data_IF_063632888807
#
_entry.id   IF_063632888807
#
_cell.length_a   1.000
_cell.length_b   1.000
_cell.length_c   1.000
_cell.angle_alpha   90.00
_cell.angle_beta   90.00
_cell.angle_gamma   90.00
#
_symmetry.space_group_name_H-M   'P 1'
#
loop_
_entity.id
_entity.type
_entity.pdbx_description
1 polymer ?
#
# COMPACT_ATOMS: atom_id res chain seq x y z
N UNK A 1 7.36 1.81 19.23
CA UNK A 1 8.18 3.16 20.14
C UNK A 1 8.81 4.18 19.28
N UNK A 2 8.38 3.77 17.84
CA UNK A 2 9.11 4.61 16.65
C UNK A 2 8.46 5.61 16.17
N UNK A 3 6.63 5.34 16.32
CA UNK A 3 6.08 6.48 15.80
C UNK A 3 6.28 7.69 17.03
N UNK A 4 6.49 7.38 18.05
CA UNK A 4 6.73 8.87 19.26
C UNK A 4 7.59 9.63 19.61
N UNK A 5 8.35 9.61 18.29
CA UNK A 5 9.47 10.35 17.62
C UNK A 5 9.23 10.81 16.83
N UNK A 6 8.00 10.73 15.99
CA UNK A 6 7.87 10.62 14.76
C UNK A 6 6.86 12.32 14.61
N UNK A 7 7.36 13.32 13.26
CA UNK A 7 6.40 13.64 12.80
C UNK A 7 5.97 14.20 11.72
N UNK A 8 4.21 14.62 11.98
CA UNK A 8 3.38 14.36 11.15
C UNK A 8 2.71 13.00 10.89
N UNK A 9 2.70 11.89 11.87
CA UNK A 9 1.77 10.59 11.76
C UNK A 9 0.47 11.45 11.86
N UNK A 10 0.01 11.12 11.13
CA UNK A 10 -1.77 10.64 11.42
C UNK A 10 -2.09 9.42 11.08
N UNK A 11 -3.24 9.57 12.44
CA UNK A 11 -4.02 8.53 12.91
C UNK A 11 -5.59 8.79 12.52
N UNK A 12 -6.23 8.14 12.26
CA UNK A 12 -7.85 7.99 12.01
C UNK A 12 -8.53 6.93 12.43
N UNK A 13 -9.86 6.91 13.00
CA UNK A 13 -10.58 5.43 13.24
C UNK A 13 -10.73 5.23 11.75
N UNK A 14 -10.96 3.76 11.65
CA UNK A 14 -11.49 3.58 10.27
C UNK A 14 -13.11 3.52 9.97
N UNK A 15 -13.85 3.80 10.86
CA UNK A 15 -15.23 3.35 10.85
C UNK A 15 -15.92 4.50 9.76
N UNK A 16 -16.00 3.88 8.54
CA UNK A 16 -16.60 4.12 7.82
C UNK A 16 -15.63 4.92 6.70
N UNK A 17 -14.76 4.64 6.92
CA UNK A 17 -13.32 4.70 5.95
C UNK A 17 -13.04 3.53 4.65
N UNK A 18 -11.90 4.18 3.80
CA UNK A 18 -11.66 2.89 3.30
C UNK A 18 -10.49 3.52 3.43
N UNK A 19 -9.57 2.10 4.25
CA UNK A 19 -8.35 1.24 4.50
C UNK A 19 -7.65 0.67 3.66
N UNK A 20 -6.47 2.04 3.35
CA UNK A 20 -5.60 1.72 2.39
C UNK A 20 -3.76 1.75 2.97
N UNK A 21 -3.14 0.52 2.70
CA UNK A 21 -2.00 0.26 3.25
C UNK A 21 -1.20 0.78 2.36
N UNK A 22 -0.42 1.87 2.23
CA UNK A 22 0.67 2.68 1.56
C UNK A 22 1.99 1.93 2.17
N UNK A 23 2.66 0.66 1.12
CA UNK A 23 3.42 0.08 1.27
C UNK A 23 5.04 0.39 0.64
N UNK A 24 5.76 1.11 1.41
CA UNK A 24 7.17 0.54 1.29
C UNK A 24 7.75 -0.36 1.04
N UNK A 25 8.18 -1.28 0.19
CA UNK A 25 8.69 -2.41 -0.30
C UNK A 25 9.94 -2.59 0.04
N UNK A 26 10.23 -1.54 1.43
CA UNK A 26 11.52 -1.32 1.85
C UNK A 26 12.03 -1.36 3.13
N UNK A 27 12.99 -1.02 3.94
CA UNK A 27 13.09 -0.68 5.22
C UNK A 27 12.21 0.42 5.80
N UNK A 28 11.93 0.78 7.03
CA UNK A 28 11.25 2.20 7.27
C UNK A 28 11.76 3.58 7.04
N UNK A 29 13.74 3.15 7.39
CA UNK A 29 14.70 4.31 7.29
C UNK A 29 14.76 4.53 5.90
N UNK A 30 14.87 3.07 4.81
CA UNK A 30 14.61 4.22 3.44
C UNK A 30 13.53 4.94 2.51
N UNK A 31 12.60 3.95 3.16
CA UNK A 31 11.02 4.59 2.69
C UNK A 31 10.99 6.21 3.43
N UNK A 32 10.86 6.56 4.83
CA UNK A 32 11.49 7.18 5.50
C UNK A 32 11.82 8.40 4.83
N UNK A 33 12.83 8.03 4.20
CA UNK A 33 13.69 8.96 3.14
C UNK A 33 13.71 9.61 1.89
N UNK A 34 12.57 8.77 1.72
CA UNK A 34 12.05 9.14 0.31
C UNK A 34 10.45 9.89 0.40
N UNK A 35 10.54 11.18 -0.02
CA UNK A 35 9.53 12.28 -0.07
C UNK A 35 8.14 12.18 -0.93
N UNK A 36 8.30 11.41 -2.32
CA UNK A 36 7.04 10.93 -2.37
C UNK A 36 6.04 10.11 -2.32
N UNK A 37 6.87 8.83 -0.68
CA UNK A 37 6.15 8.36 0.17
C UNK A 37 5.22 9.25 1.12
N UNK A 38 5.98 10.08 1.67
CA UNK A 38 5.35 11.42 2.34
C UNK A 38 4.02 12.08 1.79
N UNK A 39 4.80 12.47 0.50
CA UNK A 39 4.12 13.36 -0.08
C UNK A 39 2.02 12.74 -0.44
N UNK A 40 2.22 11.28 -1.15
CA UNK A 40 1.18 10.23 -1.05
C UNK A 40 0.16 9.95 0.45
N UNK A 41 1.17 10.00 1.41
CA UNK A 41 0.95 9.27 2.63
C UNK A 41 0.04 10.72 3.00
N UNK A 42 0.21 11.87 2.64
CA UNK A 42 -0.34 13.01 3.75
C UNK A 42 -1.54 13.56 2.57
N UNK A 43 -1.38 13.56 1.07
CA UNK A 43 -2.48 13.16 0.31
C UNK A 43 -3.48 12.31 0.55
N UNK A 44 -3.47 11.27 0.67
CA UNK A 44 -4.35 9.71 0.73
C UNK A 44 -4.90 10.20 2.34
N UNK A 45 -4.57 10.93 3.38
CA UNK A 45 -4.91 11.26 4.38
C UNK A 45 -5.37 12.57 4.45
N UNK A 46 -5.64 13.27 3.35
CA UNK A 46 -6.40 14.57 3.30
C UNK A 46 -7.75 14.24 2.89
N UNK A 47 -7.86 13.29 2.51
CA UNK A 47 -9.33 12.61 1.96
C UNK A 47 -9.85 12.64 3.53
N UNK A 48 -11.48 12.84 3.45
CA UNK A 48 -11.62 12.35 4.39
C UNK A 48 -12.50 10.87 4.53
N UNK A 49 -12.76 10.61 3.91
CA UNK A 49 -12.93 8.90 3.43
C UNK A 49 -11.86 7.93 3.49
N UNK A 50 -10.96 8.38 4.00
CA UNK A 50 -9.27 7.70 3.25
C UNK A 50 -9.08 6.98 5.06
N UNK A 51 -8.49 5.98 5.55
CA UNK A 51 -7.54 6.10 6.20
C UNK A 51 -6.08 5.63 5.25
N UNK A 52 -5.21 6.40 5.90
CA UNK A 52 -3.90 5.63 5.01
C UNK A 52 -3.22 5.15 6.48
N UNK A 53 -2.60 3.92 6.52
CA UNK A 53 -1.53 3.92 7.21
C UNK A 53 0.08 3.08 6.38
N UNK A 54 0.61 3.14 7.00
CA UNK A 54 1.85 2.91 6.10
C UNK A 54 2.74 1.40 6.77
N UNK A 55 3.21 1.18 5.55
CA UNK A 55 3.41 -0.42 6.26
C UNK A 55 4.95 -0.77 5.17
N UNK A 56 6.12 -1.27 6.18
CA UNK A 56 7.31 -1.56 5.70
C UNK A 56 8.24 -3.23 5.68
N UNK A 57 8.99 -3.44 4.96
CA UNK A 57 9.25 -4.95 4.50
C UNK A 57 10.83 -4.92 5.30
N UNK A 58 10.66 -4.57 6.62
CA UNK A 58 11.75 -4.74 7.83
C UNK A 58 12.70 -5.99 7.50
N UNK A 59 14.04 -5.93 8.16
CA UNK A 59 14.81 -7.09 8.35
C UNK A 59 14.18 -8.12 9.17
N UNK A 60 13.68 -8.23 9.97
CA UNK A 60 13.19 -9.22 10.55
C UNK A 60 12.50 -9.39 10.40
N UNK A 61 10.89 -8.73 9.58
CA UNK A 61 10.05 -9.75 8.76
C UNK A 61 10.71 -10.59 7.29
N UNK A 62 12.08 -9.90 7.46
CA UNK A 62 12.46 -10.85 5.90
C UNK A 62 12.85 -12.11 6.65
N UNK A 63 13.93 -11.98 7.39
CA UNK A 63 14.22 -12.78 7.89
C UNK A 63 13.85 -14.34 8.58
N UNK A 64 12.31 -13.98 9.44
CA UNK A 64 11.20 -14.88 9.92
C UNK A 64 10.23 -15.27 8.69
N UNK A 65 10.43 -13.97 7.91
CA UNK A 65 9.05 -14.61 6.49
C UNK A 65 7.58 -13.76 7.16
N UNK A 66 8.27 -12.99 8.19
CA UNK A 66 6.83 -12.71 9.29
C UNK A 66 5.37 -11.82 8.38
N UNK A 67 4.28 -11.39 8.18
CA UNK A 67 3.88 -10.81 7.95
C UNK A 67 4.25 -9.21 8.02
N UNK A 68 4.33 -8.39 7.47
CA UNK A 68 4.86 -7.07 7.78
C UNK A 68 3.26 -6.52 8.40
N UNK A 69 3.48 -5.59 9.34
CA UNK A 69 2.21 -5.03 9.74
C UNK A 69 2.32 -3.59 9.30
N UNK A 70 0.79 -2.61 9.52
CA UNK A 70 1.00 -1.28 9.68
C UNK A 70 1.58 -1.01 10.98
N UNK A 71 2.66 0.47 10.64
CA UNK A 71 3.05 1.53 11.04
C UNK A 71 1.98 2.06 12.75
N UNK A 72 1.22 2.68 12.08
CA UNK A 72 0.26 3.20 12.65
C UNK A 72 -0.89 2.56 13.96
N UNK A 73 -1.31 1.28 13.44
CA UNK A 73 -1.97 0.46 14.16
C UNK A 73 -1.65 -0.93 14.38
N UNK A 74 -0.35 -1.59 13.49
CA UNK A 74 -0.38 -2.62 13.75
C UNK A 74 -1.53 -3.52 13.59
N UNK A 75 -2.25 -3.20 12.07
CA UNK A 75 -2.92 -4.23 11.49
C UNK A 75 -2.18 -5.04 10.81
N UNK A 76 -2.26 -6.10 10.25
CA UNK A 76 -1.98 -7.17 9.22
C UNK A 76 -2.50 -6.36 7.73
N UNK A 77 -1.29 -7.00 6.83
CA UNK A 77 -2.11 -6.21 5.53
C UNK A 77 -3.88 -6.86 4.88
N UNK A 78 -3.98 -8.30 5.05
CA UNK A 78 -5.33 -8.27 4.64
C UNK A 78 -6.13 -7.67 5.53
N UNK A 79 -6.41 -6.66 6.42
CA UNK A 79 -7.21 -6.41 7.12
C UNK A 79 -7.76 -4.73 6.02
N UNK A 80 -6.84 -4.45 5.38
CA UNK A 80 -7.11 -3.57 4.44
C UNK A 80 -7.72 -3.92 3.02
N UNK A 81 -8.35 -2.82 2.81
CA UNK A 81 -9.27 -3.15 1.55
C UNK A 81 -8.41 -2.66 -0.03
N UNK A 82 -7.29 -1.84 0.13
CA UNK A 82 -6.38 -1.12 -0.58
C UNK A 82 -5.13 -1.92 0.05
N UNK A 83 -3.79 -2.09 -0.62
CA UNK A 83 -2.58 -2.19 -0.65
C UNK A 83 -1.90 -1.41 -2.01
N UNK A 84 -1.60 -0.42 -2.04
CA UNK A 84 -1.22 0.23 -2.45
C UNK A 84 0.75 0.33 -2.56
N UNK A 85 1.26 -0.12 -3.21
CA UNK A 85 2.76 -0.30 -3.34
C UNK A 85 3.88 0.85 -3.93
N UNK A 86 3.96 1.90 -3.29
CA UNK A 86 5.40 2.90 -3.66
C UNK A 86 6.43 2.38 -3.83
N UNK A 87 6.55 1.62 -5.41
CA UNK A 87 8.06 0.89 -5.81
C UNK A 87 9.16 1.99 -6.47
N UNK A 88 9.85 2.40 -5.98
CA UNK A 88 10.61 2.95 -6.29
C UNK A 88 12.13 2.52 -6.84
N UNK A 89 12.88 1.51 -6.32
CA UNK A 89 13.74 0.88 -7.23
C UNK A 89 13.31 -0.38 -7.56
N UNK A 90 14.55 -0.84 -8.67
CA UNK A 90 13.87 -2.67 -9.35
C UNK A 90 14.39 -3.36 -8.40
N UNK A 91 15.23 -3.34 -7.66
CA UNK A 91 15.08 -4.46 -6.26
C UNK A 91 13.53 -4.49 -5.33
N UNK A 92 12.80 -3.41 -5.29
CA UNK A 92 11.71 -3.86 -4.35
C UNK A 92 10.86 -4.57 -5.29
N UNK A 93 10.64 -5.00 -6.29
CA UNK A 93 9.78 -5.98 -7.26
C UNK A 93 9.96 -7.40 -6.27
N UNK A 94 11.39 -7.78 -6.08
CA UNK A 94 11.26 -9.09 -5.05
C UNK A 94 10.72 -8.91 -4.36
N UNK A 95 11.03 -7.81 -3.16
CA UNK A 95 10.15 -7.39 -1.77
C UNK A 95 8.58 -7.71 -1.82
N UNK A 96 8.59 -7.26 -3.05
CA UNK A 96 6.79 -7.13 -3.16
C UNK A 96 5.93 -8.57 -3.48
N UNK A 97 7.01 -9.66 -4.13
CA UNK A 97 6.45 -10.89 -3.97
C UNK A 97 6.50 -11.76 -2.35
N UNK A 98 7.61 -11.26 -2.05
CA UNK A 98 7.83 -11.44 -0.89
C UNK A 98 6.68 -11.50 0.98
N UNK A 99 6.75 -10.12 0.40
CA UNK A 99 5.42 -9.38 1.52
C UNK A 99 4.40 -9.82 0.87
N UNK A 100 3.64 -10.36 -0.56
CA UNK A 100 2.45 -10.92 -1.00
C UNK A 100 2.41 -12.52 -0.05
N UNK A 101 3.00 -13.05 -0.02
CA UNK A 101 3.65 -14.66 0.27
C UNK A 101 3.64 -14.29 1.89
N UNK A 102 4.37 -13.66 2.49
CA UNK A 102 4.31 -13.77 3.69
C UNK A 102 2.72 -13.19 4.24
N UNK A 103 2.28 -12.14 3.41
CA UNK A 103 0.66 -12.02 4.21
C UNK A 103 -0.43 -13.09 3.55
N UNK A 104 0.27 -14.18 3.08
CA UNK A 104 -0.97 -15.28 2.62
C UNK A 104 -1.53 -14.48 1.31
N UNK A 105 -1.65 -13.84 0.53
CA UNK A 105 -1.74 -13.16 -0.20
C UNK A 105 -1.63 -13.82 -2.01
N UNK A 106 -2.40 -14.26 -2.37
CA UNK A 106 -2.18 -14.09 -4.20
C UNK A 106 -1.44 -13.91 -4.53
N UNK A 107 -0.36 -14.11 -5.15
CA UNK A 107 0.66 -13.44 -5.97
C UNK A 107 0.03 -13.27 -7.39
N UNK A 108 -0.54 -13.55 -8.24
CA UNK A 108 -0.80 -13.04 -9.17
C UNK A 108 -2.25 -12.68 -8.88
N UNK A 109 -2.16 -11.46 -10.01
CA UNK A 109 -3.54 -10.93 -9.54
C UNK A 109 -5.11 -11.37 -9.83
N UNK A 110 -4.39 -12.94 -11.64
CA UNK A 110 -5.61 -13.52 -11.48
C UNK A 110 -6.67 -14.19 -10.48
N UNK A 111 -5.38 -14.54 -9.61
CA UNK A 111 -6.03 -16.04 -8.26
C UNK A 111 -6.20 -15.11 -7.71
N UNK A 112 -6.79 -13.86 -7.36
CA UNK A 112 -7.32 -12.83 -6.56
C UNK A 112 -8.90 -12.78 -6.56
N UNK A 113 -9.71 -12.96 -5.08
CA UNK A 113 -11.38 -12.58 -5.36
C UNK A 113 -11.74 -11.92 -4.67
N UNK A 114 -12.86 -10.92 -4.81
CA UNK A 114 -13.33 -10.03 -3.45
C UNK A 114 -12.40 -10.12 -2.44
N UNK A 115 -12.78 -11.67 -1.56
CA UNK A 115 -12.06 -11.68 -0.43
C UNK A 115 -10.66 -11.08 -0.29
N UNK A 116 -9.81 -10.51 -1.20
CA UNK A 116 -8.16 -10.10 -1.17
C UNK A 116 -8.66 -8.65 -1.20
N UNK A 117 -7.49 -8.11 -1.02
CA UNK A 117 -7.60 -6.86 -0.39
C UNK A 117 -6.97 -6.27 -2.40
N UNK A 118 -7.44 -5.03 -3.22
CA UNK A 118 -7.07 -4.74 -3.98
C UNK A 118 -5.73 -4.34 -4.08
N UNK A 119 -4.81 -4.44 -4.77
CA UNK A 119 -3.32 -4.64 -4.64
C UNK A 119 -3.19 -3.79 -5.90
N UNK A 120 -2.56 -2.05 -5.50
CA UNK A 120 -2.61 -1.10 -6.70
C UNK A 120 -0.81 -0.80 -6.48
N UNK A 121 -0.19 -0.34 -7.66
CA UNK A 121 1.06 -0.09 -7.56
C UNK A 121 1.66 1.40 -8.46
N UNK A 122 2.44 2.41 -7.83
CA UNK A 122 3.06 3.61 -8.48
C UNK A 122 4.31 3.28 -8.61
N UNK A 123 4.90 5.01 -8.29
CA UNK A 123 6.02 4.96 -8.24
C UNK A 123 7.60 5.19 -9.39
N UNK A 124 8.53 5.58 -9.61
CA UNK A 124 8.90 5.66 -10.98
C UNK A 124 9.46 4.50 -11.28
N UNK A 125 9.87 3.56 -10.93
CA UNK A 125 9.89 1.91 -11.66
C UNK A 125 8.28 1.43 -12.41
N UNK A 126 7.18 1.85 -11.38
CA UNK A 126 5.96 1.71 -12.27
C UNK A 126 5.83 2.32 -13.87
N UNK A 127 5.77 3.95 -13.63
CA UNK A 127 6.13 4.65 -14.40
C UNK A 127 7.25 4.45 -15.72
N UNK A 128 8.37 4.14 -15.40
CA UNK A 128 9.01 3.44 -16.11
C UNK A 128 8.93 2.22 -17.40
N UNK A 129 8.56 1.41 -16.24
CA UNK A 129 8.32 -0.11 -17.00
C UNK A 129 7.35 -0.67 -15.88
N UNK A 130 6.07 -0.60 -16.57
CA UNK A 130 5.05 -1.52 -15.65
C UNK A 130 4.52 -2.67 -15.99
N UNK A 131 5.08 -3.49 -17.50
CA UNK A 131 5.36 -4.43 -17.87
C UNK A 131 5.19 -5.79 -16.96
N UNK A 132 6.41 -5.87 -16.38
CA UNK A 132 7.11 -6.57 -15.44
C UNK A 132 6.56 -7.00 -14.34
N UNK A 133 5.97 -6.27 -13.73
CA UNK A 133 5.15 -5.79 -12.25
C UNK A 133 3.37 -6.52 -13.02
N UNK A 134 2.94 -6.25 -13.72
CA UNK A 134 1.61 -6.29 -14.38
C UNK A 134 0.92 -7.24 -13.82
N UNK A 135 1.46 -8.85 -13.86
CA UNK A 135 0.96 -10.10 -13.57
C UNK A 135 0.02 -10.06 -11.95
N UNK A 136 1.00 -9.01 -10.94
CA UNK A 136 0.87 -9.10 -9.66
C UNK A 136 -0.02 -7.99 -9.23
N UNK A 137 -0.37 -7.05 -9.89
CA UNK A 137 -1.24 -5.86 -9.59
C UNK A 137 -2.35 -5.82 -10.35
N UNK A 138 -3.47 -5.58 -9.14
CA UNK A 138 -5.03 -5.54 -10.62
C UNK A 138 -5.14 -4.01 -10.97
N UNK A 139 -3.91 -3.41 -10.39
CA UNK A 139 -4.01 -1.52 -11.18
C UNK A 139 -2.67 -1.17 -10.84
N UNK A 140 -2.02 -0.40 -12.02
CA UNK A 140 -0.71 0.06 -12.49
C UNK A 140 -1.25 1.56 -12.35
N UNK A 141 -1.00 2.39 -11.23
CA UNK A 141 -0.76 4.14 -11.58
C UNK A 141 0.28 4.75 -12.37
N UNK A 142 -0.44 5.50 -13.52
CA UNK A 142 1.23 5.34 -14.46
C UNK A 142 0.72 7.04 -14.00
N UNK A 143 1.81 7.59 -13.67
CA UNK A 143 1.92 9.27 -13.62
C UNK A 143 1.85 9.73 -11.83
N UNK A 144 1.57 11.02 -12.05
CA UNK A 144 1.38 11.38 -10.57
C UNK A 144 0.24 11.06 -9.63
N UNK A 145 0.17 10.80 -8.35
CA UNK A 145 -0.73 10.81 -7.14
C UNK A 145 -1.88 11.51 -7.32
N UNK A 146 -1.47 13.14 -7.31
CA UNK A 146 -2.52 14.05 -7.13
C UNK A 146 -3.48 13.97 -8.45
N UNK A 147 -3.24 13.95 -9.76
CA UNK A 147 -4.43 13.80 -10.82
C UNK A 147 -5.14 12.35 -10.60
N UNK A 148 -4.78 11.32 -10.39
CA UNK A 148 -4.97 9.89 -10.11
C UNK A 148 -5.80 9.77 -9.62
N UNK A 149 -5.39 10.11 -7.87
CA UNK A 149 -6.76 9.84 -6.57
C UNK A 149 -7.71 10.67 -6.97
N UNK A 150 -8.18 11.56 -7.34
CA UNK A 150 -9.33 12.11 -7.49
C UNK A 150 -10.49 11.38 -8.01
N UNK A 151 -10.00 10.70 -9.34
CA UNK A 151 -10.61 10.08 -10.02
C UNK A 151 -10.47 8.52 -9.33
N UNK A 152 -9.82 7.80 -8.76
CA UNK A 152 -9.50 6.70 -8.45
C UNK A 152 -10.21 6.60 -7.35
N UNK A 153 -10.22 7.42 -6.31
CA UNK A 153 -11.28 7.04 -4.56
C UNK A 153 -12.43 7.38 -5.06
N UNK A 154 -13.20 8.13 -5.64
CA UNK A 154 -14.87 7.16 -5.87
C UNK A 154 -15.01 6.04 -6.71
N UNK A 155 -13.92 5.76 -7.72
CA UNK A 155 -14.33 4.27 -8.31
C UNK A 155 -14.13 3.21 -7.01
N UNK A 156 -12.75 3.14 -6.20
CA UNK A 156 -12.50 2.81 -5.33
C UNK A 156 -13.41 2.57 -4.31
N UNK A 157 -14.61 2.98 -3.60
CA UNK A 157 -15.72 3.41 -2.57
C UNK A 157 -16.71 2.85 -3.41
N UNK A 158 -16.98 3.00 -4.26
CA UNK A 158 -18.41 2.38 -5.01
C UNK A 158 -18.20 0.86 -4.86
N UNK A 159 -17.21 0.81 -5.42
CA UNK A 159 -16.38 -0.91 -5.76
C UNK A 159 -16.79 -1.60 -3.96
N UNK A 160 -16.16 -1.56 -2.97
CA UNK A 160 -15.58 -1.90 -1.84
C UNK A 160 -17.05 -2.00 -1.27
N UNK A 161 -17.79 -0.82 -1.45
CA UNK A 161 -19.15 -0.69 -0.83
C UNK A 161 -20.21 -1.90 -1.59
N UNK A 162 -19.94 -2.09 -2.67
CA UNK A 162 -20.68 -3.35 -3.13
C UNK A 162 -20.60 -4.95 -2.67
N UNK A 163 -19.00 -4.80 -2.21
CA UNK A 163 -18.44 -6.24 -2.02
C UNK A 163 -19.41 -6.41 -0.40
N UNK A 164 -18.96 -5.12 0.62
CA UNK A 164 -19.84 -5.22 1.96
C UNK A 164 -21.00 -5.43 2.27
N UNK A 165 -21.88 -5.16 1.24
CA UNK A 165 -23.58 -5.40 1.48
C UNK A 165 -23.67 -6.60 0.65
#
# INVERSE_FOLDING_TARGET
QQLSREQGTTIKDWGGRIPIALIYPNSYYIGMSNLGLHAIYKLLNSYSEVVCERAFWERESRAEQLPPLSLESQRPLPDFAVLAFSITYELDYFNVVQILRASGIPLYAADRDERHPLIIAGGPCIIANPLPLSPFFDCLCIGEAEPILPALLPVLSEGIMKITL
#
